data_IF_157328947291
#
_entry.id   IF_157328947291
#
_cell.length_a   1.000
_cell.length_b   1.000
_cell.length_c   1.000
_cell.angle_alpha   90.00
_cell.angle_beta   90.00
_cell.angle_gamma   90.00
#
_symmetry.space_group_name_H-M   'P 1'
#
loop_
_entity.id
_entity.type
_entity.pdbx_description
1 polymer ?
#
# COMPACT_ATOMS: atom_id res chain seq x y z
N UNK A 1 -26.72 -11.57 -23.25
CA UNK A 1 -25.04 -11.79 -21.38
C UNK A 1 -26.77 -12.07 -20.23
N UNK A 2 -26.17 -12.67 -19.41
CA UNK A 2 -27.01 -12.74 -17.94
C UNK A 2 -26.07 -13.15 -17.11
N UNK A 3 -26.21 -11.82 -16.04
CA UNK A 3 -25.29 -12.42 -14.70
C UNK A 3 -25.76 -13.47 -13.72
N UNK A 4 -25.06 -14.30 -13.47
CA UNK A 4 -24.90 -15.55 -12.55
C UNK A 4 -25.11 -15.04 -11.23
N UNK A 5 -24.12 -14.84 -10.93
CA UNK A 5 -23.26 -14.06 -9.73
C UNK A 5 -23.02 -12.61 -9.89
N UNK A 6 -23.48 -12.27 -9.11
CA UNK A 6 -22.97 -10.61 -9.12
C UNK A 6 -21.52 -10.46 -8.23
N UNK A 7 -21.07 -11.41 -7.68
CA UNK A 7 -20.14 -11.35 -6.27
C UNK A 7 -19.06 -12.56 -6.33
N UNK A 8 -18.48 -13.02 -7.21
CA UNK A 8 -18.18 -14.65 -6.75
C UNK A 8 -16.65 -14.45 -6.07
N UNK A 9 -15.83 -13.28 -5.96
CA UNK A 9 -14.96 -13.29 -5.45
C UNK A 9 -14.49 -11.94 -4.93
N UNK A 10 -13.83 -11.70 -3.93
CA UNK A 10 -13.20 -10.33 -3.45
C UNK A 10 -11.25 -10.47 -3.24
N UNK A 11 -11.10 -9.73 -4.68
CA UNK A 11 -9.63 -9.55 -4.58
C UNK A 11 -8.76 -8.73 -4.50
N UNK A 12 -7.41 -8.27 -4.12
CA UNK A 12 -6.75 -7.46 -3.89
C UNK A 12 -5.81 -6.23 -4.63
N UNK A 13 -5.65 -5.97 -4.66
CA UNK A 13 -5.02 -4.96 -5.25
C UNK A 13 -3.83 -5.14 -6.46
N UNK A 14 -3.15 -6.08 -5.32
CA UNK A 14 -1.80 -7.07 -5.41
C UNK A 14 -2.29 -7.85 -6.48
N UNK A 15 -3.31 -8.77 -6.47
CA UNK A 15 -3.52 -9.85 -7.54
C UNK A 15 -4.30 -8.96 -8.73
N UNK A 16 -5.10 -8.33 -8.70
CA UNK A 16 -5.41 -7.14 -9.85
C UNK A 16 -4.13 -6.22 -10.79
N UNK A 17 -3.44 -6.01 -9.90
CA UNK A 17 -2.17 -5.99 -10.71
C UNK A 17 -1.19 -6.65 -10.73
N UNK A 18 -1.09 -7.72 -10.66
CA UNK A 18 -0.55 -9.06 -11.21
C UNK A 18 -1.23 -9.26 -12.71
N UNK A 19 -2.28 -9.71 -12.02
CA UNK A 19 -2.96 -10.36 -13.51
C UNK A 19 -2.87 -8.81 -14.62
N UNK A 20 -2.79 -8.27 -14.43
CA UNK A 20 -3.41 -7.20 -15.47
C UNK A 20 -2.07 -6.79 -16.40
N UNK A 21 -0.87 -6.72 -15.40
CA UNK A 21 0.73 -6.83 -15.38
C UNK A 21 0.90 -8.21 -16.56
N UNK A 22 0.62 -8.85 -16.23
CA UNK A 22 0.89 -10.44 -16.89
C UNK A 22 0.17 -10.22 -18.18
N UNK A 23 -1.30 -10.19 -18.21
CA UNK A 23 -2.07 -9.89 -19.78
C UNK A 23 -1.34 -9.17 -20.38
N UNK A 24 -0.80 -7.94 -20.08
CA UNK A 24 -0.08 -6.81 -20.45
C UNK A 24 1.49 -7.67 -21.04
N UNK A 25 1.54 -7.92 -20.54
CA UNK A 25 3.19 -8.83 -21.41
C UNK A 25 3.30 -9.96 -22.60
N UNK A 26 1.89 -10.64 -21.86
CA UNK A 26 1.75 -11.78 -22.83
C UNK A 26 0.83 -11.23 -24.30
N UNK A 27 0.15 -9.81 -24.39
CA UNK A 27 -0.07 -8.97 -25.56
C UNK A 27 1.14 -8.81 -25.78
N UNK A 28 1.92 -8.27 -25.49
CA UNK A 28 3.38 -7.92 -26.20
C UNK A 28 4.75 -8.82 -26.92
N UNK A 29 4.10 -10.11 -25.99
CA UNK A 29 4.47 -11.36 -26.22
C UNK A 29 4.35 -12.13 -27.87
N UNK A 30 2.97 -11.88 -28.09
CA UNK A 30 2.00 -11.98 -29.08
C UNK A 30 2.00 -11.50 -30.18
N UNK A 31 2.86 -10.12 -30.13
CA UNK A 31 2.53 -8.67 -30.80
C UNK A 31 1.21 -8.56 -31.21
N UNK A 32 0.05 -9.38 -30.59
CA UNK A 32 -1.34 -8.80 -30.42
C UNK A 32 -1.53 -7.18 -29.57
N UNK A 33 -2.70 -6.99 -30.09
CA UNK A 33 -2.95 -5.35 -29.51
C UNK A 33 -4.34 -5.55 -29.20
N UNK A 34 -4.49 -5.58 -27.77
CA UNK A 34 -5.88 -5.65 -27.34
C UNK A 34 -7.05 -4.28 -27.73
N UNK A 35 -8.27 -4.80 -27.79
CA UNK A 35 -9.34 -3.39 -27.84
C UNK A 35 -9.13 -2.28 -26.79
N UNK A 36 -9.01 -1.29 -27.91
CA UNK A 36 -8.49 0.13 -27.36
C UNK A 36 -8.55 0.75 -26.07
N UNK A 37 -10.61 0.46 -26.05
CA UNK A 37 -10.55 0.72 -24.66
C UNK A 37 -9.79 -0.34 -23.25
N UNK A 38 -9.97 -1.20 -23.33
CA UNK A 38 -8.81 -2.60 -22.73
C UNK A 38 -8.17 -1.65 -22.19
N UNK A 39 -6.90 -1.17 -23.59
CA UNK A 39 -5.98 -0.62 -23.59
C UNK A 39 -5.49 0.54 -22.62
N UNK A 40 -6.56 1.32 -22.78
CA UNK A 40 -6.61 2.59 -21.58
C UNK A 40 -7.42 2.31 -20.33
N UNK A 41 -7.71 1.43 -19.92
CA UNK A 41 -8.79 0.68 -18.78
C UNK A 41 -7.26 -0.02 -17.83
N UNK A 42 -6.32 -0.69 -18.76
CA UNK A 42 -5.74 -1.41 -17.97
C UNK A 42 -4.15 -0.94 -17.78
N UNK A 43 -4.04 0.85 -18.55
CA UNK A 43 -3.05 1.19 -18.46
C UNK A 43 -2.57 2.43 -17.64
N UNK A 44 -4.01 3.00 -17.19
CA UNK A 44 -4.50 3.95 -16.44
C UNK A 44 -4.72 3.16 -14.79
N UNK A 45 -5.46 2.02 -14.89
CA UNK A 45 -5.41 0.92 -13.47
C UNK A 45 -3.90 0.85 -13.04
N UNK A 46 -3.11 0.15 -14.26
CA UNK A 46 -1.52 -0.12 -13.65
C UNK A 46 -0.56 1.58 -13.30
N UNK A 47 -1.14 2.55 -13.78
CA UNK A 47 -0.60 3.86 -13.44
C UNK A 47 -1.24 4.06 -12.02
N UNK A 48 -2.51 4.11 -11.37
CA UNK A 48 -2.97 4.06 -10.09
C UNK A 48 -2.68 3.54 -9.16
N UNK A 49 -2.45 2.42 -9.46
CA UNK A 49 -1.60 1.15 -8.30
C UNK A 49 -0.28 1.23 -8.25
N UNK A 50 0.55 2.00 -9.20
CA UNK A 50 2.20 2.32 -9.03
C UNK A 50 1.93 3.54 -8.63
N UNK A 51 0.62 4.78 -7.95
CA UNK A 51 1.00 6.07 -7.67
C UNK A 51 1.45 5.71 -6.21
N UNK A 52 2.18 6.71 -5.72
CA UNK A 52 2.38 7.17 -4.36
C UNK A 52 0.74 7.52 -3.47
N UNK A 53 0.41 7.47 -2.85
CA UNK A 53 0.57 6.49 -1.67
C UNK A 53 0.55 5.11 -1.21
N UNK A 54 0.12 4.59 -2.80
CA UNK A 54 -0.38 3.28 -2.77
C UNK A 54 0.72 2.44 -2.68
N UNK A 55 0.66 1.08 -1.87
CA UNK A 55 2.03 0.19 -1.61
C UNK A 55 2.42 -0.63 -2.48
N UNK A 56 1.88 -0.91 -3.82
CA UNK A 56 2.79 -0.84 -5.11
C UNK A 56 3.33 0.02 -5.47
N UNK A 57 3.30 1.32 -5.51
CA UNK A 57 4.24 2.36 -5.86
C UNK A 57 5.27 2.05 -5.66
N UNK A 58 6.14 1.33 -3.76
CA UNK A 58 7.52 1.07 -4.39
C UNK A 58 8.09 0.47 -4.84
N UNK A 59 9.83 0.91 -5.03
CA UNK A 59 10.60 0.42 -6.19
C UNK A 59 11.77 0.09 -4.91
N UNK A 60 12.27 -1.42 -5.32
CA UNK A 60 11.20 -2.38 -5.76
C UNK A 60 10.19 -3.08 -5.23
N UNK A 61 8.97 -3.62 -5.69
CA UNK A 61 7.93 -4.01 -4.95
C UNK A 61 7.77 -5.16 -4.14
N UNK A 62 7.62 -4.38 -2.87
CA UNK A 62 8.01 -5.16 -1.73
C UNK A 62 7.02 -7.19 -1.64
N UNK A 63 5.58 -6.89 -2.40
CA UNK A 63 4.96 -7.67 -2.39
C UNK A 63 5.21 -8.58 -3.11
N UNK A 64 4.78 -10.07 -2.51
CA UNK A 64 4.99 -11.31 -3.23
C UNK A 64 3.58 -12.07 -3.18
N UNK A 65 3.35 -13.06 -3.55
CA UNK A 65 2.39 -14.23 -4.00
C UNK A 65 2.37 -14.76 -2.60
N UNK A 66 3.28 -14.82 -1.60
CA UNK A 66 3.64 -15.92 -0.30
C UNK A 66 2.89 -14.31 0.53
N UNK A 67 3.23 -13.28 0.29
CA UNK A 67 2.95 -12.43 1.02
C UNK A 67 0.82 -12.10 2.05
N UNK A 68 0.51 -12.91 1.08
CA UNK A 68 -1.09 -13.17 1.10
C UNK A 68 -1.31 -13.60 2.31
N UNK A 69 -0.67 -15.25 1.91
CA UNK A 69 -0.64 -16.09 2.84
C UNK A 69 0.04 -15.99 3.93
N UNK A 70 1.05 -15.53 4.60
CA UNK A 70 1.73 -15.45 5.16
C UNK A 70 0.75 -15.07 6.34
N UNK A 71 0.44 -13.49 5.85
CA UNK A 71 -0.18 -12.12 6.77
C UNK A 71 -1.49 -12.37 7.10
N UNK A 72 -1.98 -13.36 6.21
CA UNK A 72 -3.72 -14.26 6.82
C UNK A 72 -2.76 -15.01 7.80
N UNK A 73 -2.07 -15.98 7.81
CA UNK A 73 -1.46 -16.74 9.16
C UNK A 73 -1.10 -16.14 10.65
N UNK A 74 -0.40 -14.98 10.09
CA UNK A 74 0.24 -14.57 11.03
C UNK A 74 -1.41 -13.58 11.68
N UNK A 75 -2.30 -13.03 11.00
CA UNK A 75 -2.94 -11.97 11.32
C UNK A 75 -4.40 -12.74 11.63
N UNK A 76 -4.18 -14.76 11.82
CA UNK A 76 -5.23 -15.03 12.45
C UNK A 76 -5.87 -15.18 13.93
N UNK A 77 -4.24 -14.62 14.68
CA UNK A 77 -4.97 -15.11 16.55
C UNK A 77 -5.70 -13.47 16.41
N UNK A 78 -5.69 -12.36 15.84
CA UNK A 78 -6.88 -11.13 15.75
C UNK A 78 -7.91 -11.28 15.08
N UNK A 79 -8.54 -12.59 15.26
CA UNK A 79 -10.15 -12.45 14.39
C UNK A 79 -10.15 -11.24 13.18
N UNK A 80 -9.45 -10.67 12.55
CA UNK A 80 -10.09 -9.92 11.67
C UNK A 80 -10.86 -10.60 10.50
N UNK A 81 -11.84 -9.55 9.86
CA UNK A 81 -12.64 -10.00 8.72
C UNK A 81 -11.98 -10.13 7.61
N UNK A 82 -13.13 -10.92 6.86
CA UNK A 82 -11.90 -10.75 4.89
C UNK A 82 -11.83 -9.12 4.96
N UNK A 83 -12.92 -8.29 5.04
CA UNK A 83 -12.99 -7.48 4.32
C UNK A 83 -11.76 -6.22 5.28
N UNK A 84 -11.17 -6.46 6.37
CA UNK A 84 -10.56 -5.54 7.09
C UNK A 84 -8.77 -5.94 6.55
N UNK A 85 -8.71 -7.59 6.39
CA UNK A 85 -7.61 -8.00 5.40
C UNK A 85 -7.27 -7.78 4.75
N UNK A 86 -8.54 -7.47 3.37
CA UNK A 86 -8.00 -7.18 2.28
C UNK A 86 -8.08 -5.49 2.09
N UNK A 87 -8.51 -4.55 3.35
CA UNK A 87 -8.03 -3.59 3.03
C UNK A 87 -6.67 -3.25 4.07
N UNK A 88 -6.23 -3.93 5.19
CA UNK A 88 -4.75 -3.96 4.63
C UNK A 88 -3.88 -4.01 4.33
N UNK A 89 -4.07 -4.98 3.27
CA UNK A 89 -3.70 -5.65 2.47
C UNK A 89 -3.23 -4.49 0.92
N UNK A 90 -4.52 -4.00 0.99
CA UNK A 90 -4.68 -2.77 -0.03
C UNK A 90 -3.77 -1.38 0.19
N UNK A 91 -4.28 -1.42 1.62
CA UNK A 91 -3.62 0.29 2.22
C UNK A 91 -2.43 0.22 2.91
N UNK A 92 -2.27 -0.95 3.56
CA UNK A 92 -0.57 -1.24 4.00
C UNK A 92 -0.41 -0.39 5.28
N UNK A 93 -1.10 -0.13 6.38
CA UNK A 93 -1.33 0.90 7.19
C UNK A 93 -0.09 0.33 7.92
N UNK A 94 0.98 2.09 7.79
CA UNK A 94 2.51 1.94 8.59
C UNK A 94 2.18 2.73 10.14
N UNK A 95 1.21 3.18 10.54
CA UNK A 95 0.78 3.64 11.98
C UNK A 95 -0.45 3.09 13.12
N UNK A 96 -0.72 2.68 13.79
CA UNK A 96 -1.89 2.38 14.65
C UNK A 96 -2.84 3.41 14.80
N UNK A 97 -2.63 4.55 14.07
CA UNK A 97 -3.41 6.11 13.59
C UNK A 97 -3.79 5.43 12.38
N UNK A 98 -3.44 4.96 11.36
CA UNK A 98 -3.59 4.45 9.96
C UNK A 98 -4.42 3.32 9.54
N UNK A 99 -3.97 2.48 10.71
CA UNK A 99 -4.53 0.68 11.10
C UNK A 99 -6.00 1.15 11.90
N UNK A 100 -6.36 2.37 12.92
CA UNK A 100 -7.45 2.46 12.98
C UNK A 100 -8.45 2.91 11.95
N UNK A 101 -8.06 3.26 11.20
CA UNK A 101 -9.29 3.58 9.42
C UNK A 101 -9.38 2.82 9.19
N UNK A 102 -8.97 1.41 9.28
CA UNK A 102 -9.39 0.18 8.63
C UNK A 102 -10.40 -1.11 9.65
N UNK A 103 -9.94 -0.71 10.93
CA UNK A 103 -10.53 -2.01 11.37
C UNK A 103 -11.66 -1.04 12.97
N UNK A 104 -12.72 -1.17 12.43
CA UNK A 104 -13.62 -0.62 13.29
C UNK A 104 -13.62 -0.87 14.78
N UNK A 105 -13.83 -0.32 15.62
CA UNK A 105 -13.76 -0.67 17.56
C UNK A 105 -12.29 -0.80 17.94
N UNK A 106 -11.27 -0.32 17.45
CA UNK A 106 -9.85 -0.86 17.58
C UNK A 106 -9.63 -0.77 18.84
N UNK A 107 -9.99 0.29 20.26
CA UNK A 107 -9.21 0.36 21.13
C UNK A 107 -10.31 -0.42 22.05
N UNK A 108 -11.53 -0.94 21.97
CA UNK A 108 -12.45 -1.85 22.15
C UNK A 108 -11.94 -3.26 22.11
N UNK A 109 -11.18 -3.64 20.91
CA UNK A 109 -11.25 -4.77 20.37
C UNK A 109 -10.05 -5.66 20.58
N UNK A 110 -9.08 -4.19 20.91
CA UNK A 110 -7.37 -4.86 21.24
C UNK A 110 -6.77 -3.72 22.39
N UNK A 111 -6.07 -3.69 22.89
CA UNK A 111 -4.97 -3.67 23.49
C UNK A 111 -3.97 -3.07 22.98
N UNK A 112 -3.14 -1.86 23.30
CA UNK A 112 -2.46 -1.12 23.07
C UNK A 112 -1.22 -1.59 22.31
N UNK A 113 -0.82 -2.86 23.15
CA UNK A 113 0.51 -3.97 22.73
C UNK A 113 -0.48 -4.59 21.34
N UNK A 114 -1.41 -4.93 21.18
CA UNK A 114 -1.72 -5.59 20.52
C UNK A 114 -1.89 -5.14 19.43
N UNK A 115 -2.27 -3.52 18.96
CA UNK A 115 -2.41 -2.64 18.10
C UNK A 115 -0.63 -2.39 17.59
N UNK A 116 0.06 -2.24 18.60
CA UNK A 116 1.31 -2.59 17.87
C UNK A 116 2.02 -3.76 17.14
N UNK A 117 1.59 -4.70 17.75
CA UNK A 117 2.12 -6.27 17.15
C UNK A 117 1.14 -5.77 15.60
N UNK A 118 0.28 -5.46 15.46
CA UNK A 118 -0.65 -5.63 13.89
C UNK A 118 0.35 -4.61 13.10
N UNK A 119 0.65 -3.93 13.51
CA UNK A 119 1.29 -3.39 13.12
C UNK A 119 2.69 -3.40 12.09
N UNK A 120 3.23 -3.67 13.33
CA UNK A 120 4.91 -4.93 13.13
C UNK A 120 4.45 -5.70 12.39
N UNK A 121 3.67 -6.79 12.09
CA UNK A 121 3.34 -7.67 11.55
C UNK A 121 3.26 -7.19 9.76
N UNK A 122 2.46 -6.36 9.87
CA UNK A 122 2.03 -5.43 8.82
C UNK A 122 3.44 -5.23 7.54
N UNK A 123 3.82 -4.43 8.76
CA UNK A 123 5.29 -3.93 8.49
C UNK A 123 6.41 -4.99 7.80
N UNK A 124 6.32 -6.11 8.51
CA UNK A 124 7.10 -7.39 8.51
C UNK A 124 6.84 -7.48 6.92
N UNK A 125 5.98 -8.51 6.74
CA UNK A 125 5.11 -9.26 5.63
C UNK A 125 5.27 -8.10 4.44
N UNK A 126 4.26 -7.27 4.10
CA UNK A 126 4.37 -5.85 3.38
C UNK A 126 5.47 -5.43 3.37
N UNK A 127 6.24 -4.99 4.19
CA UNK A 127 7.41 -4.12 4.04
C UNK A 127 6.64 -2.65 4.24
N UNK A 128 8.14 -1.76 4.48
CA UNK A 128 7.76 -0.54 4.58
C UNK A 128 8.12 1.15 4.26
N UNK A 129 7.47 1.57 3.53
CA UNK A 129 8.30 2.70 3.16
C UNK A 129 9.69 3.36 3.87
N UNK A 130 10.83 3.47 3.19
CA UNK A 130 11.40 4.37 3.70
C UNK A 130 11.57 5.75 4.09
N UNK A 131 11.60 6.00 5.44
CA UNK A 131 10.97 7.23 6.01
C UNK A 131 11.78 8.52 5.34
N UNK A 132 11.37 9.47 4.69
CA UNK A 132 12.49 10.24 4.20
C UNK A 132 13.20 10.86 5.42
N UNK A 133 14.57 10.45 5.69
CA UNK A 133 15.59 11.16 6.17
C UNK A 133 15.02 12.45 6.99
N UNK A 134 14.94 13.23 8.11
CA UNK A 134 14.06 14.28 8.31
C UNK A 134 15.79 14.41 8.19
N UNK A 135 15.92 15.34 7.03
CA UNK A 135 17.42 16.10 6.71
C UNK A 135 17.28 16.97 7.96
N UNK A 136 17.99 16.59 9.45
CA UNK A 136 18.32 17.52 10.36
C UNK A 136 18.62 19.28 10.15
N UNK A 137 17.84 19.90 9.97
CA UNK A 137 18.01 21.58 10.21
C UNK A 137 19.19 22.14 11.00
N UNK A 138 20.67 20.88 10.43
CA UNK A 138 21.57 21.73 11.24
C UNK A 138 22.46 22.50 9.94
N UNK A 139 22.27 23.56 9.49
CA UNK A 139 23.18 24.78 9.17
C UNK A 139 22.39 26.25 9.34
N UNK A 140 22.77 27.16 9.70
CA UNK A 140 23.85 27.22 10.54
C UNK A 140 23.77 28.81 11.68
N UNK A 141 23.99 28.35 12.97
CA UNK A 141 24.29 30.15 13.22
C UNK A 141 25.52 31.32 13.08
N UNK A 142 25.31 31.66 12.23
CA UNK A 142 26.76 32.27 11.84
C UNK A 142 25.77 33.67 13.02
N UNK A 143 26.60 34.55 13.64
CA UNK A 143 26.48 35.70 14.68
C UNK A 143 27.18 36.25 13.66
N UNK A 144 26.55 37.75 14.02
CA UNK A 144 26.64 39.03 14.05
C UNK A 144 27.54 40.32 12.80
N UNK A 145 26.70 41.12 12.59
CA UNK A 145 27.38 42.61 12.29
C UNK A 145 26.63 43.68 12.53
N UNK A 146 27.05 44.09 13.43
CA UNK A 146 26.12 45.76 13.28
C UNK A 146 26.34 46.60 12.64
N UNK A 147 25.75 47.35 11.56
CA UNK A 147 26.38 48.81 11.47
C UNK A 147 24.95 49.81 11.61
N UNK A 148 25.08 50.72 12.74
CA UNK A 148 24.40 51.74 12.82
C UNK A 148 24.89 53.27 11.54
N UNK A 149 24.59 53.75 11.35
CA UNK A 149 24.79 54.81 10.71
C UNK A 149 25.11 55.46 9.42
N UNK A 150 23.77 56.49 9.05
CA UNK A 150 24.64 57.33 7.49
C UNK A 150 23.97 57.22 5.90
N UNK A 151 22.63 57.61 5.80
CA UNK A 151 22.57 58.64 4.74
C UNK A 151 21.06 59.43 5.10
#
# INVERSE_FOLDING_TARGET
MKIIEAQSAVLSNYEVYQHVAAQKDQYKKTKRRGPPNMETVARELLQYLRTAPSPLSQTPITYTPSCIKTLIERLQPFELSKGEVVMILNLRPSSVAALNTVIEDMGERYTEDEQEQLVTIISEVLGQFDEPEAQEAADGDTSMQDTEAAS
#
